data_IF_049825938330
#
_entry.id   IF_049825938330
#
_cell.length_a   1.000
_cell.length_b   1.000
_cell.length_c   1.000
_cell.angle_alpha   90.00
_cell.angle_beta   90.00
_cell.angle_gamma   90.00
#
_symmetry.space_group_name_H-M   'P 1'
#
loop_
_entity.id
_entity.type
_entity.pdbx_description
1 polymer ?
#
# COMPACT_ATOMS: atom_id res chain seq x y z
N UNK A 1 -7.21 -5.08 -13.45
CA UNK A 1 -7.20 -3.30 -14.09
C UNK A 1 -8.18 -3.36 -13.51
N UNK A 2 -8.18 -1.94 -12.72
CA UNK A 2 -8.89 -1.17 -11.47
C UNK A 2 -8.88 0.16 -11.61
N UNK A 3 -9.08 0.30 -13.14
CA UNK A 3 -9.46 2.58 -13.12
C UNK A 3 -10.09 2.22 -14.36
N UNK A 4 -11.39 2.48 -14.95
CA UNK A 4 -11.67 2.86 -16.06
C UNK A 4 -11.74 4.65 -15.92
N UNK A 5 -11.09 5.29 -15.30
CA UNK A 5 -10.50 6.42 -15.14
C UNK A 5 -8.88 6.59 -15.49
N UNK A 6 -8.96 7.86 -15.44
CA UNK A 6 -7.42 8.53 -15.20
C UNK A 6 -6.38 7.92 -13.90
N UNK A 7 -5.18 8.32 -14.00
CA UNK A 7 -4.70 8.49 -12.69
C UNK A 7 -4.10 10.05 -12.59
N UNK A 8 -3.32 10.19 -10.79
CA UNK A 8 -3.18 11.74 -10.60
C UNK A 8 -2.15 12.01 -11.47
N UNK A 9 -1.55 11.41 -12.12
CA UNK A 9 -0.52 11.63 -13.33
C UNK A 9 -1.49 12.64 -14.34
N UNK A 10 -2.42 11.92 -15.22
CA UNK A 10 -2.88 12.12 -15.79
C UNK A 10 -3.93 13.64 -15.79
N UNK A 11 -4.25 13.08 -14.63
CA UNK A 11 -5.45 14.68 -13.81
C UNK A 11 -3.96 16.01 -13.82
N UNK A 12 -2.98 15.96 -13.68
CA UNK A 12 -1.96 16.79 -13.37
C UNK A 12 -1.82 17.35 -14.53
N UNK A 13 -1.73 16.93 -16.01
CA UNK A 13 -1.57 17.15 -17.24
C UNK A 13 -3.02 17.87 -18.12
N UNK A 14 -4.20 17.32 -17.18
CA UNK A 14 -5.22 18.09 -17.01
C UNK A 14 -5.32 19.78 -16.92
N UNK A 15 -4.92 19.91 -15.65
CA UNK A 15 -5.13 21.00 -14.85
C UNK A 15 -4.16 21.75 -15.42
N UNK A 16 -2.79 21.66 -15.92
CA UNK A 16 -2.24 22.33 -16.41
C UNK A 16 -0.99 21.84 -17.60
N UNK A 17 -1.64 22.14 -19.01
CA UNK A 17 -1.18 21.48 -20.06
C UNK A 17 0.05 21.60 -20.56
N UNK A 18 0.99 22.69 -20.02
CA UNK A 18 2.87 22.77 -19.61
C UNK A 18 3.46 21.72 -18.91
N UNK A 19 2.72 20.62 -18.01
CA UNK A 19 3.32 19.68 -17.43
C UNK A 19 3.13 18.23 -18.65
N UNK A 20 3.75 17.80 -18.96
CA UNK A 20 3.85 16.76 -19.61
C UNK A 20 4.24 15.19 -18.13
N UNK A 21 3.62 14.42 -18.01
CA UNK A 21 3.58 13.27 -17.45
C UNK A 21 3.97 11.96 -18.26
N UNK A 22 4.85 11.02 -17.73
CA UNK A 22 5.65 9.86 -18.01
C UNK A 22 5.57 8.85 -16.57
N UNK A 23 4.29 8.08 -16.59
CA UNK A 23 3.92 7.12 -15.79
C UNK A 23 5.02 5.89 -16.22
N UNK A 24 5.94 6.06 -15.11
CA UNK A 24 6.90 4.25 -15.01
C UNK A 24 6.30 3.80 -13.88
N UNK A 25 5.15 3.90 -13.11
CA UNK A 25 4.58 2.97 -12.12
C UNK A 25 3.98 1.66 -12.69
N UNK A 26 3.79 0.34 -12.33
CA UNK A 26 3.72 -0.46 -12.68
C UNK A 26 2.71 -1.34 -11.44
N UNK A 27 1.19 -2.44 -11.42
CA UNK A 27 0.92 -2.58 -10.41
C UNK A 27 1.43 -4.04 -9.63
N UNK A 28 1.69 -4.03 -8.86
CA UNK A 28 2.11 -4.55 -7.41
C UNK A 28 3.89 -4.92 -7.82
N UNK A 29 4.65 -3.95 -7.70
CA UNK A 29 5.75 -3.66 -8.09
C UNK A 29 6.63 -2.87 -6.88
N UNK A 30 7.43 -3.79 -5.95
CA UNK A 30 7.98 -2.87 -4.78
C UNK A 30 8.92 -2.11 -5.04
N UNK A 31 9.49 -1.76 -3.97
CA UNK A 31 10.62 -0.67 -4.02
C UNK A 31 12.37 -1.03 -5.24
N UNK A 32 12.58 -2.61 -4.98
CA UNK A 32 13.36 -2.91 -5.54
C UNK A 32 12.97 -3.03 -7.16
N UNK A 33 11.73 -2.97 -7.27
CA UNK A 33 11.17 -3.12 -9.00
C UNK A 33 11.49 -1.62 -9.48
N UNK A 34 10.76 -0.50 -8.34
CA UNK A 34 10.66 0.91 -9.03
C UNK A 34 12.08 1.32 -9.07
N UNK A 35 12.91 1.21 -7.87
CA UNK A 35 15.01 1.53 -8.04
C UNK A 35 15.35 1.00 -9.94
N UNK A 36 15.14 -0.92 -9.93
CA UNK A 36 15.45 -0.36 -11.07
C UNK A 36 15.05 -0.20 -12.57
N UNK A 37 13.62 0.47 -12.48
CA UNK A 37 12.32 1.04 -13.67
C UNK A 37 13.36 2.59 -13.81
N UNK A 38 13.67 3.44 -12.56
CA UNK A 38 13.91 4.65 -12.79
C UNK A 38 15.75 4.84 -13.01
N UNK A 39 16.39 3.09 -12.88
CA UNK A 39 17.41 3.26 -13.53
C UNK A 39 17.94 3.32 -14.69
N UNK A 40 16.97 2.52 -15.17
CA UNK A 40 16.80 2.02 -16.78
C UNK A 40 16.19 3.54 -17.35
N UNK A 41 15.10 3.80 -16.99
CA UNK A 41 14.53 5.24 -17.47
C UNK A 41 15.33 6.49 -17.48
N UNK A 42 16.33 6.03 -15.98
CA UNK A 42 17.30 7.78 -16.40
C UNK A 42 18.80 7.53 -17.36
N UNK A 43 18.91 6.19 -18.01
CA UNK A 43 19.56 6.23 -18.99
C UNK A 43 18.89 6.59 -20.64
N UNK A 44 17.52 6.84 -20.66
CA UNK A 44 17.05 6.97 -21.60
C UNK A 44 17.00 9.05 -21.65
N UNK A 45 16.27 9.31 -20.55
CA UNK A 45 15.73 10.36 -20.53
C UNK A 45 16.03 11.49 -19.68
N UNK A 46 16.64 12.41 -19.25
CA UNK A 46 16.36 13.34 -17.82
C UNK A 46 15.17 14.04 -17.93
N UNK A 47 14.95 13.67 -17.14
CA UNK A 47 12.97 14.32 -16.68
C UNK A 47 14.00 15.43 -16.27
N UNK A 48 13.03 17.18 -16.02
CA UNK A 48 12.83 18.00 -15.30
C UNK A 48 12.13 17.87 -13.60
N UNK A 49 11.64 17.09 -13.11
CA UNK A 49 11.35 16.85 -11.83
C UNK A 49 10.68 15.35 -12.19
N UNK A 50 11.20 14.19 -10.97
CA UNK A 50 10.98 12.86 -10.61
C UNK A 50 9.77 12.79 -9.26
N UNK A 51 8.90 12.19 -9.34
CA UNK A 51 7.77 12.04 -8.45
C UNK A 51 7.72 10.60 -8.57
N UNK A 52 7.60 10.28 -7.10
CA UNK A 52 8.20 8.74 -6.27
C UNK A 52 6.96 8.82 -5.10
N UNK A 53 6.26 7.40 -5.47
CA UNK A 53 5.66 7.22 -4.46
C UNK A 53 5.49 5.56 -4.52
N UNK A 54 5.67 4.84 -3.35
CA UNK A 54 6.04 3.61 -2.62
C UNK A 54 6.24 3.12 -1.92
N UNK A 55 5.92 2.19 -1.16
CA UNK A 55 5.97 1.35 0.03
C UNK A 55 4.83 0.31 0.49
N UNK A 56 3.71 -0.13 -0.20
CA UNK A 56 2.80 -0.62 -0.16
C UNK A 56 3.22 -1.93 -0.77
N UNK A 57 3.58 -2.20 -1.57
CA UNK A 57 4.35 -3.32 -2.24
C UNK A 57 5.21 -3.93 -1.62
N UNK A 58 6.04 -3.15 -0.70
CA UNK A 58 7.22 -4.15 -0.29
C UNK A 58 6.60 -4.87 1.24
N UNK A 59 5.74 -4.34 1.84
CA UNK A 59 4.90 -5.47 2.37
C UNK A 59 4.66 -6.40 2.28
N UNK A 60 3.61 -6.50 0.77
CA UNK A 60 2.65 -7.30 0.48
C UNK A 60 3.74 -8.06 -0.47
N UNK A 61 4.81 -7.91 -1.27
CA UNK A 61 6.05 -9.00 -1.97
C UNK A 61 6.55 -10.15 -0.75
N UNK A 62 7.18 -9.04 -0.14
CA UNK A 62 7.77 -9.75 1.37
C UNK A 62 6.91 -11.20 1.98
N UNK A 63 5.54 -10.68 2.48
CA UNK A 63 4.47 -11.14 3.01
C UNK A 63 4.00 -12.48 1.81
N UNK A 64 3.50 -12.01 0.85
CA UNK A 64 3.14 -13.23 -0.46
C UNK A 64 3.83 -14.52 -0.41
N UNK A 65 5.58 -13.71 -0.96
CA UNK A 65 6.46 -14.25 -0.74
C UNK A 65 7.23 -15.12 0.02
N UNK A 66 7.29 -15.14 1.23
CA UNK A 66 8.57 -15.11 2.09
C UNK A 66 7.19 -15.81 3.36
N UNK A 67 6.65 -15.11 3.87
CA UNK A 67 5.90 -15.20 4.84
C UNK A 67 4.08 -16.39 4.94
N UNK A 68 3.67 -15.72 4.20
CA UNK A 68 2.00 -16.42 3.49
C UNK A 68 2.55 -17.88 3.26
N UNK A 69 2.98 -18.19 2.40
CA UNK A 69 3.07 -19.83 2.19
C UNK A 69 3.72 -20.93 2.80
N UNK A 70 4.45 -20.17 3.91
CA UNK A 70 4.97 -21.40 5.52
C UNK A 70 3.69 -21.69 6.40
N UNK A 71 2.39 -20.23 6.54
CA UNK A 71 1.70 -20.54 7.20
C UNK A 71 0.70 -21.30 6.49
N UNK A 72 0.24 -20.65 5.39
CA UNK A 72 -0.73 -20.53 4.37
C UNK A 72 -1.11 -22.48 4.20
N UNK A 73 0.34 -22.50 3.80
CA UNK A 73 -0.36 -24.56 3.87
C UNK A 73 -0.45 -25.25 4.83
N UNK A 74 -0.24 -24.69 6.14
CA UNK A 74 -0.43 -25.56 7.19
C UNK A 74 -2.06 -25.57 7.58
N UNK A 75 -2.49 -24.77 7.15
CA UNK A 75 -3.88 -24.86 7.21
C UNK A 75 -4.90 -24.46 6.54
N UNK A 76 -4.06 -24.40 5.26
CA UNK A 76 -5.25 -24.18 3.86
C UNK A 76 -5.88 -25.49 3.28
N UNK A 77 -5.68 -26.89 3.77
CA UNK A 77 -6.39 -27.54 3.05
C UNK A 77 -7.79 -27.92 3.95
N UNK A 78 -7.63 -27.00 4.92
CA UNK A 78 -9.16 -27.08 5.84
C UNK A 78 -10.16 -26.06 4.96
N UNK A 79 -9.51 -25.11 3.72
CA UNK A 79 -10.64 -24.81 3.33
C UNK A 79 -11.27 -25.66 1.60
N UNK A 80 -10.22 -26.34 1.31
CA UNK A 80 -10.39 -27.46 0.33
C UNK A 80 -11.99 -28.55 0.44
N UNK A 81 -12.41 -28.87 1.98
CA UNK A 81 -13.61 -29.20 1.55
C UNK A 81 -15.08 -27.63 1.23
N UNK A 82 -15.37 -26.88 2.19
CA UNK A 82 -16.23 -25.72 1.72
C UNK A 82 -15.63 -25.34 0.20
N UNK A 83 -14.64 -25.50 -0.50
CA UNK A 83 -14.50 -25.59 -1.71
C UNK A 83 -14.94 -26.04 -2.81
N UNK A 84 -15.33 -27.79 -2.38
CA UNK A 84 -15.53 -28.76 -3.21
C UNK A 84 -17.13 -28.27 -2.90
N UNK A 85 -18.01 -27.74 -1.72
CA UNK A 85 -19.42 -28.02 -1.91
C UNK A 85 -19.78 -26.41 -2.19
N UNK A 86 -18.48 -25.53 -2.27
CA UNK A 86 -19.05 -24.50 -3.71
C UNK A 86 -18.52 -24.16 -4.64
N UNK A 87 -18.00 -24.90 -5.07
CA UNK A 87 -17.65 -25.44 -6.81
C UNK A 87 -18.63 -26.41 -7.79
N UNK A 88 -18.61 -25.60 -8.86
CA UNK A 88 -19.86 -26.81 -9.73
C UNK A 88 -18.75 -28.07 -9.92
N UNK A 89 -19.63 -29.11 -10.01
CA UNK A 89 -19.48 -30.45 -10.73
C UNK A 89 -18.36 -30.55 -12.04
N UNK A 90 -18.07 -29.63 -12.90
CA UNK A 90 -17.40 -29.09 -14.19
C UNK A 90 -16.09 -28.62 -13.83
N UNK A 91 -16.13 -28.01 -12.48
CA UNK A 91 -14.78 -27.12 -12.34
C UNK A 91 -14.23 -28.18 -11.16
N UNK A 92 -14.48 -29.00 -10.84
CA UNK A 92 -13.89 -29.87 -9.77
C UNK A 92 -13.02 -30.65 -10.18
N UNK A 93 -12.93 -30.65 -12.03
CA UNK A 93 -11.45 -31.47 -12.65
C UNK A 93 -10.54 -30.43 -12.53
N UNK A 94 -10.44 -29.36 -12.11
CA UNK A 94 -9.68 -28.44 -12.33
C UNK A 94 -9.05 -28.05 -10.74
N UNK A 95 -8.53 -28.85 -10.01
CA UNK A 95 -8.15 -28.95 -8.48
C UNK A 95 -6.92 -28.83 -8.39
N UNK A 96 -6.26 -28.27 -9.82
CA UNK A 96 -4.66 -28.02 -9.77
C UNK A 96 -4.17 -26.72 -10.11
N UNK A 97 -5.42 -25.93 -10.54
CA UNK A 97 -5.32 -24.58 -11.46
C UNK A 97 -6.20 -23.36 -10.56
N UNK A 98 -5.67 -22.48 -10.68
CA UNK A 98 -5.73 -21.07 -10.48
C UNK A 98 -6.92 -20.55 -9.36
N UNK A 99 -8.03 -21.33 -9.63
CA UNK A 99 -9.36 -20.62 -9.02
C UNK A 99 -9.63 -21.38 -7.57
N UNK A 100 -9.05 -22.22 -7.14
CA UNK A 100 -8.92 -22.50 -5.64
C UNK A 100 -7.77 -21.71 -4.60
N UNK A 101 -6.72 -21.87 -5.48
CA UNK A 101 -5.86 -20.33 -5.07
C UNK A 101 -5.97 -19.44 -4.63
N UNK A 102 -7.29 -18.32 -5.95
CA UNK A 102 -8.06 -17.38 -5.33
C UNK A 102 -9.22 -17.30 -4.46
N UNK A 103 -9.85 -18.86 -4.06
CA UNK A 103 -10.82 -18.97 -2.99
C UNK A 103 -10.36 -19.10 -1.74
N UNK A 104 -9.09 -19.78 -1.70
CA UNK A 104 -7.98 -19.50 -0.28
C UNK A 104 -7.36 -17.94 -0.24
N UNK A 105 -7.13 -17.02 -1.74
CA UNK A 105 -6.67 -15.95 -1.09
C UNK A 105 -8.08 -15.18 -0.09
N UNK A 106 -9.55 -15.16 -0.96
CA UNK A 106 -10.24 -14.91 -0.47
C UNK A 106 -10.71 -15.22 1.13
N UNK A 107 -11.00 -16.43 1.20
CA UNK A 107 -11.21 -16.64 2.81
C UNK A 107 -10.31 -17.28 3.84
N UNK A 108 -9.32 -17.16 3.28
CA UNK A 108 -8.42 -17.77 4.44
C UNK A 108 -8.22 -16.70 5.81
N UNK A 109 -8.36 -15.48 5.45
CA UNK A 109 -8.28 -14.46 6.43
C UNK A 109 -9.52 -14.84 7.13
N UNK A 110 -10.56 -14.93 7.33
CA UNK A 110 -11.97 -14.99 7.86
C UNK A 110 -11.59 -16.85 8.79
N UNK A 111 -11.08 -17.79 8.18
CA UNK A 111 -10.65 -19.09 8.43
C UNK A 111 -9.73 -18.81 9.77
N UNK A 112 -8.65 -18.10 9.66
CA UNK A 112 -8.13 -17.61 10.70
C UNK A 112 -7.93 -17.01 11.98
N UNK A 113 -9.50 -15.70 11.09
CA UNK A 113 -10.34 -15.09 12.48
C UNK A 113 -11.34 -16.11 13.34
N UNK A 114 -11.65 -16.84 12.65
CA UNK A 114 -12.48 -18.22 13.21
C UNK A 114 -11.89 -18.59 14.07
N UNK A 115 -10.78 -19.82 13.57
CA UNK A 115 -9.95 -20.48 14.47
C UNK A 115 -9.09 -19.89 15.52
N UNK A 116 -8.25 -17.99 15.58
CA UNK A 116 -8.58 -17.23 16.80
C UNK A 116 -9.67 -17.40 17.74
N UNK A 117 -10.59 -16.79 17.26
CA UNK A 117 -12.04 -16.92 18.25
C UNK A 117 -12.28 -18.01 19.11
N UNK A 118 -12.29 -19.49 18.70
CA UNK A 118 -11.97 -20.92 19.35
C UNK A 118 -11.11 -20.90 19.85
N UNK A 119 -9.70 -20.34 19.70
CA UNK A 119 -8.35 -20.48 20.87
C UNK A 119 -7.73 -21.63 20.32
N UNK A 120 -8.16 -21.89 18.79
CA UNK A 120 -6.99 -22.98 17.96
C UNK A 120 -5.69 -22.58 17.14
N UNK A 121 -5.84 -20.92 17.29
CA UNK A 121 -4.96 -20.59 16.19
C UNK A 121 -4.14 -19.24 17.34
N UNK A 122 -2.82 -18.48 17.09
CA UNK A 122 -2.68 -17.17 17.91
C UNK A 122 -1.50 -16.84 17.06
N UNK A 123 -1.94 -15.73 17.07
CA UNK A 123 -1.00 -15.26 15.98
C UNK A 123 0.05 -14.22 17.58
N UNK A 124 1.68 -14.28 17.16
CA UNK A 124 2.33 -13.35 17.92
C UNK A 124 2.92 -12.61 16.92
N UNK A 125 1.97 -11.25 16.96
CA UNK A 125 2.65 -9.84 16.46
C UNK A 125 4.27 -9.56 16.83
N UNK A 126 4.68 -10.25 17.71
CA UNK A 126 6.07 -9.78 17.74
C UNK A 126 6.86 -10.83 17.15
N UNK A 127 7.01 -11.56 16.41
CA UNK A 127 7.17 -12.71 15.86
C UNK A 127 8.01 -11.84 14.66
N UNK A 128 6.60 -10.82 14.27
CA UNK A 128 6.62 -10.47 12.61
C UNK A 128 7.51 -9.29 12.65
N UNK A 129 7.91 -8.61 13.85
CA UNK A 129 8.08 -7.10 14.35
C UNK A 129 9.78 -7.55 13.20
N UNK A 130 10.66 -8.23 13.54
CA UNK A 130 12.14 -8.18 12.82
C UNK A 130 12.25 -8.15 11.20
N UNK A 131 10.77 -8.62 10.62
CA UNK A 131 10.69 -8.87 9.42
C UNK A 131 10.06 -7.54 8.82
N UNK A 132 9.20 -7.11 9.74
CA UNK A 132 8.58 -5.20 8.88
C UNK A 132 10.26 -4.42 9.00
N UNK A 133 10.66 -4.23 10.33
CA UNK A 133 12.16 -3.87 10.42
C UNK A 133 12.88 -3.57 8.89
N UNK A 134 13.03 -5.27 8.67
CA UNK A 134 13.98 -5.72 7.54
C UNK A 134 13.09 -5.36 6.42
N UNK A 135 11.76 -5.03 6.23
CA UNK A 135 10.95 -4.81 4.87
C UNK A 135 11.21 -3.28 4.78
N UNK A 136 10.63 -2.02 6.13
CA UNK A 136 11.32 -1.04 6.16
C UNK A 136 12.57 -0.67 5.76
N UNK A 137 13.68 -1.41 6.13
CA UNK A 137 15.11 -1.21 5.97
C UNK A 137 15.35 -1.17 4.49
N UNK A 138 15.25 -2.33 4.00
CA UNK A 138 15.28 -2.20 2.55
C UNK A 138 14.23 -1.15 1.53
N UNK A 139 13.28 -0.91 1.79
CA UNK A 139 12.54 0.37 1.11
C UNK A 139 13.36 1.43 1.45
N UNK A 140 13.64 1.74 2.55
CA UNK A 140 14.58 2.96 2.57
C UNK A 140 15.99 2.97 1.66
N UNK A 141 16.38 1.99 1.80
CA UNK A 141 17.62 1.40 1.11
C UNK A 141 17.45 1.91 -0.07
N UNK A 142 16.18 1.34 -0.96
CA UNK A 142 16.13 1.26 -2.55
C UNK A 142 15.52 2.86 -2.64
N UNK A 143 14.96 3.52 -2.19
CA UNK A 143 14.62 4.77 -1.89
C UNK A 143 15.75 5.62 -2.16
N UNK A 144 16.81 5.79 -1.33
CA UNK A 144 18.32 5.86 -0.88
C UNK A 144 18.80 5.94 -2.03
N UNK A 145 18.47 4.80 -2.85
CA UNK A 145 19.48 4.74 -4.38
C UNK A 145 18.69 5.12 -5.35
N UNK A 146 17.66 5.73 -5.48
CA UNK A 146 16.69 6.53 -6.21
C UNK A 146 17.14 7.89 -6.22
N UNK A 147 17.04 8.46 -4.77
CA UNK A 147 17.23 9.83 -4.58
C UNK A 147 18.87 10.06 -5.23
N UNK A 148 19.90 8.97 -4.90
CA UNK A 148 21.44 9.55 -5.07
C UNK A 148 21.04 9.33 -6.81
N UNK A 149 20.46 8.65 -7.32
CA UNK A 149 20.90 8.76 -8.66
C UNK A 149 20.24 9.92 -9.52
N UNK A 150 18.93 10.00 -8.68
CA UNK A 150 18.32 11.49 -9.31
C UNK A 150 19.50 12.90 -9.20
N UNK A 151 20.05 12.99 -7.49
CA UNK A 151 20.73 14.04 -7.87
C UNK A 151 22.03 13.85 -8.22
N UNK A 152 22.47 12.49 -8.75
CA UNK A 152 23.85 12.56 -9.60
C UNK A 152 23.35 13.33 -11.26
N UNK A 153 22.04 13.67 -11.26
CA UNK A 153 21.46 14.03 -12.47
C UNK A 153 20.78 15.53 -12.29
N UNK A 154 21.25 16.44 -11.05
CA UNK A 154 20.35 17.18 -10.46
C UNK A 154 19.08 17.65 -10.68
N UNK A 155 18.08 16.24 -10.42
CA UNK A 155 17.05 16.15 -10.86
C UNK A 155 15.90 16.23 -9.56
N UNK A 156 15.24 17.47 -8.99
CA UNK A 156 14.86 17.23 -7.99
C UNK A 156 13.51 16.63 -8.00
N UNK A 157 13.33 16.26 -6.82
CA UNK A 157 12.50 14.50 -5.73
C UNK A 157 11.32 14.95 -5.50
N UNK A 158 10.31 14.62 -5.85
CA UNK A 158 8.90 14.77 -4.59
C UNK A 158 8.90 13.30 -4.68
N UNK A 159 8.72 12.92 -3.11
CA UNK A 159 8.47 11.74 -2.53
C UNK A 159 7.29 11.95 -1.68
N UNK A 160 6.51 11.36 -2.40
CA UNK A 160 4.66 11.22 -1.28
C UNK A 160 4.63 10.45 -0.87
N UNK A 161 4.39 10.63 0.44
CA UNK A 161 3.54 9.19 1.35
C UNK A 161 2.48 8.85 0.63
N UNK A 162 2.26 7.14 0.74
CA UNK A 162 1.39 6.77 0.63
C UNK A 162 0.03 6.88 1.66
N UNK A 163 -1.50 6.85 0.98
CA UNK A 163 -2.50 6.60 1.65
C UNK A 163 -2.87 5.60 1.32
N UNK A 164 -3.90 4.80 2.18
CA UNK A 164 -4.49 3.42 2.36
C UNK A 164 -5.88 3.27 2.75
N UNK A 165 -6.82 2.90 2.48
CA UNK A 165 -8.33 2.53 2.81
C UNK A 165 -8.02 2.32 4.83
N UNK A 166 -8.59 3.01 5.34
CA UNK A 166 -8.45 2.69 6.75
C UNK A 166 -9.79 2.18 7.45
N UNK A 167 -10.60 1.94 6.73
CA UNK A 167 -12.05 1.67 6.89
C UNK A 167 -11.76 0.50 6.38
N UNK A 168 -11.14 -0.38 5.75
CA UNK A 168 -10.81 -1.49 5.18
C UNK A 168 -10.25 -2.23 6.59
N UNK A 169 -11.25 -3.76 6.85
CA UNK A 169 -10.80 -4.52 7.88
C UNK A 169 -9.57 -4.99 7.89
N UNK A 170 -8.44 -4.69 8.67
CA UNK A 170 -7.08 -5.33 9.07
C UNK A 170 -7.25 -6.78 9.24
N UNK A 171 -6.15 -7.98 8.62
CA UNK A 171 -6.19 -9.32 9.26
C UNK A 171 -5.24 -9.21 10.33
N UNK A 172 -5.16 -9.60 11.14
CA UNK A 172 -3.86 -9.62 12.15
C UNK A 172 -4.47 -10.53 13.28
N UNK A 173 -3.70 -10.34 14.17
CA UNK A 173 -4.23 -10.89 16.22
C UNK A 173 -5.51 -10.30 16.67
N UNK A 174 -6.01 -11.18 16.50
CA UNK A 174 -7.97 -10.63 16.79
C UNK A 174 -8.08 -9.59 18.30
N UNK A 175 -6.99 -10.20 19.38
CA UNK A 175 -6.99 -9.11 20.61
C UNK A 175 -6.09 -7.60 20.35
N UNK A 176 -5.35 -7.70 19.45
CA UNK A 176 -4.61 -6.08 19.10
C UNK A 176 -5.46 -5.71 17.79
N UNK A 177 -5.28 -6.23 16.63
CA UNK A 177 -5.50 -5.80 15.08
C UNK A 177 -7.13 -5.50 15.22
N UNK A 178 -7.97 -6.38 15.46
CA UNK A 178 -9.31 -6.48 15.20
C UNK A 178 -10.02 -5.51 16.16
N UNK A 179 -9.65 -5.12 17.52
CA UNK A 179 -10.00 -4.79 18.99
C UNK A 179 -9.65 -2.85 18.44
N UNK A 180 -8.49 -2.47 17.99
CA UNK A 180 -7.97 -1.41 17.47
C UNK A 180 -8.92 -0.99 16.43
N UNK A 181 -8.97 -1.88 15.29
CA UNK A 181 -10.19 -1.51 14.45
C UNK A 181 -11.55 -1.11 14.58
N UNK A 182 -11.95 -1.96 15.62
CA UNK A 182 -13.49 -1.92 16.10
C UNK A 182 -13.61 -0.38 17.03
N UNK A 183 -12.65 -0.74 17.84
CA UNK A 183 -12.61 1.05 18.27
C UNK A 183 -12.32 2.48 17.22
N UNK A 184 -11.47 2.07 16.59
CA UNK A 184 -11.12 3.50 15.66
C UNK A 184 -12.42 3.72 14.87
N UNK A 185 -13.40 2.75 14.49
CA UNK A 185 -14.78 2.90 13.33
C UNK A 185 -15.87 3.45 14.76
N UNK A 186 -15.93 2.88 15.77
CA UNK A 186 -16.71 3.29 17.10
C UNK A 186 -16.31 4.75 17.39
N UNK A 187 -15.27 5.23 17.25
CA UNK A 187 -14.88 6.02 17.93
C UNK A 187 -15.71 7.76 17.11
N UNK A 188 -16.29 8.33 17.96
CA UNK A 188 -16.57 9.78 16.88
C UNK A 188 -16.09 11.38 17.25
N UNK A 189 -14.70 10.91 17.78
CA UNK A 189 -13.63 11.57 17.33
C UNK A 189 -12.72 11.32 16.83
N UNK A 190 -12.57 12.09 15.67
CA UNK A 190 -11.98 11.84 14.55
C UNK A 190 -9.98 11.64 14.30
N UNK A 191 -9.57 12.28 15.16
CA UNK A 191 -7.84 12.30 15.45
C UNK A 191 -7.99 10.74 16.56
N UNK A 192 -9.14 10.44 17.37
CA UNK A 192 -8.57 8.97 17.40
C UNK A 192 -9.24 8.01 17.27
N UNK A 193 -10.01 8.16 16.32
CA UNK A 193 -10.32 7.15 14.96
C UNK A 193 -9.38 6.79 14.66
N UNK A 194 -8.86 7.92 13.24
CA UNK A 194 -7.69 7.81 12.44
C UNK A 194 -6.61 6.94 13.29
N UNK A 195 -5.81 7.61 14.88
CA UNK A 195 -4.81 6.85 15.48
C UNK A 195 -5.11 4.92 15.60
N UNK A 196 -6.20 5.34 15.84
CA UNK A 196 -6.96 3.87 16.45
C UNK A 196 -6.83 2.62 14.94
N UNK A 197 -7.03 3.56 14.01
CA UNK A 197 -7.58 2.37 12.11
C UNK A 197 -6.03 2.27 12.11
N UNK A 198 -5.04 3.49 12.27
CA UNK A 198 -3.21 3.42 11.76
C UNK A 198 -2.85 2.00 12.22
N UNK A 199 -2.85 2.33 13.51
CA UNK A 199 -2.54 1.12 14.84
C UNK A 199 -2.99 0.11 14.16
N UNK A 200 -3.84 -0.23 14.10
CA UNK A 200 -4.36 -1.37 13.58
C UNK A 200 -3.62 -1.81 12.01
N UNK A 201 -3.71 -1.51 11.07
CA UNK A 201 -3.03 -1.30 10.16
C UNK A 201 -1.49 -1.82 10.80
N UNK A 202 -0.90 -1.10 10.96
CA UNK A 202 1.01 -1.13 11.57
C UNK A 202 0.92 -2.97 12.57
N UNK A 203 -0.72 -3.71 12.79
CA UNK A 203 -0.59 -4.79 12.59
C UNK A 203 -0.89 -5.90 12.08
N UNK A 204 -1.42 -5.17 11.04
CA UNK A 204 -1.62 -6.36 9.72
C UNK A 204 -0.34 -7.22 9.05
N UNK A 205 -1.14 -8.64 9.41
CA UNK A 205 -0.23 -9.52 8.36
C UNK A 205 -0.60 -10.78 7.53
N UNK A 206 -1.68 -10.57 7.16
CA UNK A 206 -2.49 -11.70 6.69
C UNK A 206 -3.28 -11.81 5.56
N UNK A 207 -3.45 -9.75 5.56
CA UNK A 207 -4.32 -9.63 4.48
C UNK A 207 -3.61 -9.79 2.75
N UNK A 208 -4.10 -10.08 1.56
CA UNK A 208 -3.03 -10.56 0.56
C UNK A 208 -3.14 -9.37 -0.25
N UNK A 209 -3.31 -7.69 0.40
CA UNK A 209 -3.08 -6.28 -0.04
C UNK A 209 -2.86 -5.58 1.04
N UNK A 210 -1.31 -5.80 1.58
CA UNK A 210 -0.77 -5.29 3.02
C UNK A 210 -0.86 -3.88 2.68
N UNK A 211 -1.11 -3.14 3.52
CA UNK A 211 -0.87 -1.35 3.52
C UNK A 211 0.89 -1.35 3.89
N UNK A 212 1.13 -0.31 3.43
CA UNK A 212 2.23 -0.01 3.69
C UNK A 212 2.08 0.90 5.51
N UNK A 213 3.03 0.23 6.17
CA UNK A 213 3.17 0.34 7.39
C UNK A 213 3.84 2.08 8.37
N UNK A 214 3.57 2.59 9.03
CA UNK A 214 3.71 3.85 9.90
C UNK A 214 5.44 3.63 9.93
N UNK A 215 6.27 2.79 9.82
CA UNK A 215 7.59 2.71 10.01
C UNK A 215 8.32 3.29 8.47
N UNK A 216 7.80 2.67 7.11
CA UNK A 216 7.92 3.64 6.00
C UNK A 216 7.41 4.85 5.63
N UNK A 217 6.49 5.03 6.48
CA UNK A 217 5.59 6.89 6.31
C UNK A 217 6.29 7.76 6.60
N UNK A 218 7.20 7.15 8.18
CA UNK A 218 8.22 8.15 8.60
C UNK A 218 9.55 8.09 8.54
N UNK A 219 10.09 6.85 7.76
CA UNK A 219 11.20 7.40 7.34
C UNK A 219 11.03 7.81 5.55
N UNK A 220 9.93 8.01 4.68
CA UNK A 220 9.81 9.14 3.94
C UNK A 220 9.73 10.49 4.77
N UNK A 221 8.77 10.81 5.80
CA UNK A 221 9.14 12.01 5.91
C UNK A 221 10.08 12.81 6.67
N UNK A 222 11.05 11.89 7.25
CA UNK A 222 12.23 11.72 8.02
C UNK A 222 13.50 12.29 6.88
N UNK A 223 12.98 12.59 5.44
CA UNK A 223 13.78 12.42 4.27
C UNK A 223 14.23 14.07 4.77
N UNK A 224 15.62 14.07 4.33
CA UNK A 224 16.04 15.69 4.58
C UNK A 224 17.21 15.44 3.46
N UNK A 225 16.87 15.62 2.31
CA UNK A 225 18.05 16.07 1.74
C UNK A 225 17.85 16.93 0.39
N UNK A 226 19.26 17.99 -0.01
CA UNK A 226 19.07 18.89 -1.19
C UNK A 226 18.60 18.51 -1.85
N UNK A 227 17.54 18.64 -3.08
CA UNK A 227 16.70 18.94 -4.01
C UNK A 227 15.57 17.84 -4.00
N UNK A 228 15.32 17.35 -2.61
CA UNK A 228 14.03 16.72 -2.18
C UNK A 228 13.06 16.69 -1.72
N UNK A 229 11.68 16.98 -2.18
CA UNK A 229 10.84 17.89 -1.48
C UNK A 229 9.72 16.23 -0.70
N UNK A 230 9.25 16.47 0.01
CA UNK A 230 8.33 15.48 0.74
C UNK A 230 7.05 15.80 1.16
N UNK A 231 6.13 15.86 0.15
CA UNK A 231 4.70 15.56 0.02
C UNK A 231 4.34 15.00 0.97
N UNK A 232 3.48 14.79 2.36
CA UNK A 232 3.13 14.21 3.15
C UNK A 232 1.83 14.29 3.10
N UNK A 233 1.14 13.43 1.71
CA UNK A 233 0.02 13.25 1.79
C UNK A 233 -1.04 12.95 2.70
N UNK A 234 -1.05 11.80 3.47
CA UNK A 234 -1.14 11.70 4.62
C UNK A 234 -1.65 12.88 5.94
N UNK A 235 -0.46 13.63 5.90
CA UNK A 235 -1.00 14.91 7.09
C UNK A 235 -1.75 15.59 6.33
N UNK A 236 -1.75 15.65 4.90
CA UNK A 236 -2.53 17.12 4.17
C UNK A 236 -4.07 16.60 4.23
N UNK A 237 -4.23 15.29 3.92
CA UNK A 237 -5.91 14.59 3.99
C UNK A 237 -5.94 14.30 5.47
N UNK A 238 -5.19 14.69 6.44
CA UNK A 238 -6.05 14.84 8.28
C UNK A 238 -5.97 15.79 8.38
N UNK A 239 -5.40 16.65 8.00
CA UNK A 239 -5.85 18.51 8.58
C UNK A 239 -7.06 18.37 7.48
N UNK A 240 -7.53 18.08 6.61
CA UNK A 240 -8.99 17.99 5.71
C UNK A 240 -9.95 17.15 6.15
N UNK A 241 -9.96 16.48 7.43
CA UNK A 241 -10.72 15.25 7.92
C UNK A 241 -11.01 14.27 7.28
N UNK A 242 -9.89 14.08 6.10
CA UNK A 242 -10.65 12.78 4.88
C UNK A 242 -10.85 11.44 5.65
N UNK A 243 -11.87 10.87 5.07
CA UNK A 243 -12.06 9.64 5.85
C UNK A 243 -11.80 8.66 5.26
N UNK A 244 -10.54 8.55 4.63
CA UNK A 244 -10.03 7.22 4.61
C UNK A 244 -10.82 6.25 3.95
N UNK A 245 -11.94 5.71 3.60
CA UNK A 245 -13.10 4.53 3.55
C UNK A 245 -13.01 4.78 2.05
N UNK A 246 -14.32 3.37 1.92
CA UNK A 246 -14.77 3.03 0.85
C UNK A 246 -15.26 4.35 -0.37
N UNK A 247 -15.98 5.12 0.53
CA UNK A 247 -16.14 6.63 -0.76
C UNK A 247 -14.25 7.16 -1.65
N UNK A 248 -13.56 6.71 -1.43
CA UNK A 248 -12.20 7.40 -1.93
C UNK A 248 -11.28 6.46 -2.47
N UNK A 249 -11.66 4.84 -1.97
CA UNK A 249 -10.76 3.92 -2.36
C UNK A 249 -11.42 2.73 -3.27
N UNK A 250 -11.03 2.14 -4.19
CA UNK A 250 -11.85 0.58 -5.01
C UNK A 250 -11.47 -0.53 -4.13
N UNK A 251 -10.61 -0.48 -3.15
CA UNK A 251 -10.03 -1.12 -2.31
C UNK A 251 -9.39 -1.19 -1.01
N UNK A 252 -8.22 -1.63 -0.77
CA UNK A 252 -7.37 -1.20 0.13
C UNK A 252 -6.15 -0.25 0.42
N UNK A 253 -6.06 -0.18 -0.93
CA UNK A 253 -4.66 1.16 -1.57
C UNK A 253 -5.20 1.62 -3.04
N UNK A 254 -6.11 1.17 -3.24
CA UNK A 254 -5.89 1.19 -4.55
C UNK A 254 -6.96 3.13 -4.53
N UNK A 255 -6.80 4.07 -5.14
CA UNK A 255 -7.83 5.37 -5.12
C UNK A 255 -8.90 5.03 -6.27
N UNK A 256 -10.08 5.57 -6.01
CA UNK A 256 -10.85 6.14 -7.28
C UNK A 256 -10.52 7.12 -7.48
N UNK A 257 -11.38 7.18 -9.22
CA UNK A 257 -10.96 8.61 -9.50
C UNK A 257 -10.98 10.25 -8.96
N UNK A 258 -12.30 10.24 -8.19
CA UNK A 258 -12.54 11.06 -7.47
C UNK A 258 -11.34 11.45 -6.49
N UNK A 259 -10.37 10.58 -5.87
CA UNK A 259 -9.34 10.86 -5.26
C UNK A 259 -7.96 10.97 -6.01
N UNK A 260 -8.01 10.65 -7.07
CA UNK A 260 -6.42 10.43 -7.85
C UNK A 260 -6.71 11.77 -8.74
N UNK A 261 -8.18 12.58 -8.80
CA UNK A 261 -8.20 14.14 -8.98
C UNK A 261 -7.84 14.81 -7.84
N UNK A 262 -8.87 14.49 -6.36
CA UNK A 262 -7.58 15.36 -5.42
C UNK A 262 -6.46 15.50 -5.33
N UNK A 263 -6.04 14.25 -5.73
CA UNK A 263 -4.53 14.08 -5.22
C UNK A 263 -3.56 14.96 -6.15
N UNK A 264 -4.19 14.43 -7.15
CA UNK A 264 -3.47 15.52 -8.41
C UNK A 264 -3.19 17.32 -7.97
N UNK A 265 -4.61 17.84 -7.87
CA UNK A 265 -5.17 18.85 -6.98
C UNK A 265 -4.21 19.30 -5.80
N UNK A 266 -4.00 18.54 -5.02
CA UNK A 266 -2.92 18.74 -3.61
C UNK A 266 -1.27 18.90 -4.25
N UNK A 267 -1.28 18.22 -5.36
CA UNK A 267 0.67 17.82 -5.80
C UNK A 267 0.25 18.71 -6.64
N UNK A 268 -0.30 19.67 -7.26
CA UNK A 268 -0.06 20.69 -8.62
C UNK A 268 -0.05 22.10 -7.08
N UNK A 269 -0.78 21.90 -6.40
CA UNK A 269 -0.52 23.04 -5.35
C UNK A 269 0.65 22.91 -4.44
N UNK A 270 1.36 21.86 -4.57
CA UNK A 270 2.60 21.48 -3.51
C UNK A 270 3.72 21.56 -4.88
N UNK A 271 3.61 21.73 -6.09
CA UNK A 271 4.66 21.68 -6.78
C UNK A 271 5.07 23.40 -6.97
N UNK A 272 3.88 23.92 -7.39
CA UNK A 272 3.64 25.25 -7.19
C UNK A 272 4.10 26.08 -6.25
N UNK A 273 4.37 25.77 -4.98
CA UNK A 273 4.15 26.36 -3.91
C UNK A 273 6.12 26.05 -3.67
N UNK A 274 6.01 25.04 -4.60
CA UNK A 274 8.18 24.84 -3.92
C UNK A 274 8.70 25.17 -5.51
N UNK A 275 8.24 25.98 -6.46
CA UNK A 275 8.58 26.87 -7.37
C UNK A 275 9.06 25.55 -8.18
N UNK A 276 8.39 24.13 -8.45
CA UNK A 276 9.29 22.91 -9.07
C UNK A 276 8.49 23.09 -10.60
N UNK A 277 7.15 24.04 -11.16
CA UNK A 277 6.42 24.68 -12.31
C UNK A 277 6.34 25.38 -11.94
N UNK A 278 6.34 26.57 -12.81
CA UNK A 278 6.36 27.67 -14.02
C UNK A 278 4.74 28.27 -13.90
#
# INVERSE_FOLDING_TARGET
MLSDGGVFPDYLEQIDSDIQAVNFGENGIDSLLVRERVREALKIARPDLMFVLLGDNDYNTAFHNSIIPTYFDRLGWLLRLPYLFESEPAEITHFASHDFYWYKRLHQPELFNFLQKIGLFNIDIQKYQPINSLITQYCTQNLGVILDMASAQQIPVVVMTPIENLRAEPFGDIKTTTTLYKRGLSSTDYGESIRLLKAAKDTELFTYDLRAKSDIIESIRSLNRKNVYVLDLEKVLEKREFAFGSEDFVDYVHYNDRTHLMVADILYDFLSHNHLIE
#
